data_IF_518218907370
#
_entry.id   IF_518218907370
#
_cell.length_a   1.000
_cell.length_b   1.000
_cell.length_c   1.000
_cell.angle_alpha   90.00
_cell.angle_beta   90.00
_cell.angle_gamma   90.00
#
_symmetry.space_group_name_H-M   'P 1'
#
loop_
_entity.id
_entity.type
_entity.pdbx_description
1 polymer ?
#
# COMPACT_ATOMS: atom_id res chain seq x y z
N UNK A 1 -9.03 22.86 8.49
CA UNK A 1 -9.23 21.86 7.65
C UNK A 1 -9.82 20.59 8.52
N UNK A 2 -10.93 20.15 8.42
CA UNK A 2 -11.40 18.98 9.15
C UNK A 2 -10.37 17.95 8.88
N UNK A 3 -9.94 16.96 9.83
CA UNK A 3 -9.16 15.74 9.22
C UNK A 3 -10.53 15.01 9.26
N UNK A 4 -9.97 13.75 8.01
CA UNK A 4 -11.22 13.16 7.47
C UNK A 4 -10.13 11.36 7.55
N UNK A 5 -11.19 10.66 7.30
CA UNK A 5 -10.93 9.19 7.20
C UNK A 5 -11.44 8.86 6.06
N UNK A 6 -10.95 8.20 5.36
CA UNK A 6 -12.09 7.58 3.95
C UNK A 6 -11.97 6.56 4.17
N UNK A 7 -12.78 5.34 4.14
CA UNK A 7 -12.83 3.87 4.14
C UNK A 7 -14.09 3.66 2.63
N UNK A 8 -13.22 2.93 1.83
CA UNK A 8 -13.37 2.71 0.56
C UNK A 8 -13.73 3.49 -0.24
N UNK A 9 -13.23 4.61 -0.12
CA UNK A 9 -13.86 6.23 -0.76
C UNK A 9 -15.04 7.24 -0.13
N UNK A 10 -15.51 6.04 1.00
CA UNK A 10 -16.72 6.66 2.06
C UNK A 10 -16.06 7.80 2.90
N UNK A 11 -16.34 8.71 3.21
CA UNK A 11 -16.02 9.63 4.53
C UNK A 11 -16.54 9.58 5.41
N UNK A 12 -15.69 9.01 6.52
CA UNK A 12 -16.42 9.12 8.04
C UNK A 12 -16.96 10.50 8.49
N UNK A 13 -16.28 11.23 8.23
CA UNK A 13 -16.95 12.38 8.87
C UNK A 13 -18.58 12.93 8.34
N UNK A 14 -18.47 12.46 7.07
CA UNK A 14 -19.16 12.55 6.02
C UNK A 14 -20.37 11.85 6.68
N UNK A 15 -20.43 10.57 7.70
CA UNK A 15 -21.00 9.70 7.94
C UNK A 15 -21.51 10.01 8.96
N UNK A 16 -21.17 10.72 9.82
CA UNK A 16 -21.19 11.98 11.19
C UNK A 16 -20.51 11.41 12.51
N UNK A 17 -19.06 10.86 12.46
CA UNK A 17 -18.26 10.27 13.17
C UNK A 17 -17.49 11.51 13.08
N UNK A 18 -16.99 12.05 14.30
CA UNK A 18 -15.70 13.04 14.72
C UNK A 18 -14.03 11.96 14.77
N UNK A 19 -13.45 12.56 13.93
CA UNK A 19 -12.15 11.23 14.46
C UNK A 19 -11.23 12.42 15.46
N UNK A 20 -10.89 11.54 16.31
CA UNK A 20 -10.52 11.86 17.93
C UNK A 20 -8.48 11.45 17.79
N UNK A 21 -8.00 10.29 16.97
CA UNK A 21 -6.99 9.78 16.98
C UNK A 21 -6.86 8.83 15.55
N UNK A 22 -5.36 9.02 15.32
CA UNK A 22 -5.48 7.58 14.43
C UNK A 22 -3.77 7.54 14.73
N UNK A 23 -3.27 6.18 15.04
CA UNK A 23 -2.37 5.58 15.03
C UNK A 23 -2.12 4.64 14.01
N UNK A 24 -0.99 5.18 13.21
CA UNK A 24 -0.30 4.32 12.01
C UNK A 24 1.16 4.22 11.85
N UNK A 25 1.44 3.16 12.79
CA UNK A 25 2.43 3.39 12.92
C UNK A 25 3.45 2.39 11.24
N UNK A 26 4.75 2.39 11.72
CA UNK A 26 5.65 2.49 10.21
C UNK A 26 5.65 0.70 10.76
N UNK A 27 5.68 -0.46 10.03
CA UNK A 27 5.39 -2.01 9.64
C UNK A 27 7.10 -2.00 10.28
N UNK A 28 7.03 -3.40 11.41
CA UNK A 28 8.06 -3.80 11.87
C UNK A 28 8.95 -4.77 11.10
N UNK A 29 10.28 -4.73 10.81
CA UNK A 29 10.98 -5.24 10.05
C UNK A 29 10.85 -6.82 10.57
N UNK A 30 10.78 -8.18 9.49
CA UNK A 30 10.68 -9.47 9.60
C UNK A 30 12.51 -9.68 9.88
N UNK A 31 13.18 -9.51 11.24
CA UNK A 31 14.37 -9.89 11.54
C UNK A 31 14.70 -11.12 12.69
N UNK A 32 15.65 -11.96 12.12
CA UNK A 32 16.23 -13.05 12.77
C UNK A 32 17.35 -12.64 12.99
N UNK A 33 17.59 -13.31 14.00
CA UNK A 33 19.41 -12.92 14.78
C UNK A 33 19.70 -14.16 15.31
N UNK A 34 21.14 -14.15 15.24
CA UNK A 34 21.56 -14.96 15.62
C UNK A 34 22.84 -14.87 16.40
N UNK A 35 23.16 -14.77 17.63
CA UNK A 35 23.97 -14.77 18.70
C UNK A 35 25.08 -16.26 18.88
N UNK A 36 26.05 -16.15 18.36
CA UNK A 36 27.39 -17.27 18.15
C UNK A 36 28.33 -16.87 19.65
N UNK A 37 28.32 -17.94 20.45
CA UNK A 37 29.51 -17.83 21.36
C UNK A 37 30.65 -17.42 20.69
N UNK A 38 31.48 -16.22 21.44
CA UNK A 38 32.89 -15.92 20.71
C UNK A 38 33.28 -14.88 19.66
N UNK A 39 31.70 -14.25 19.04
CA UNK A 39 31.92 -13.31 18.65
C UNK A 39 31.23 -12.13 19.04
N UNK A 40 31.95 -10.79 18.39
CA UNK A 40 31.52 -9.50 19.18
C UNK A 40 29.61 -9.00 18.91
N UNK A 41 29.72 -9.58 17.62
CA UNK A 41 28.50 -9.24 17.15
C UNK A 41 27.51 -10.09 16.75
N UNK A 42 25.81 -10.27 16.66
CA UNK A 42 25.03 -11.29 16.21
C UNK A 42 24.98 -11.45 14.87
N UNK A 43 24.89 -11.87 13.99
CA UNK A 43 24.58 -12.52 13.00
C UNK A 43 22.86 -11.88 12.67
N UNK A 44 22.66 -10.98 11.58
CA UNK A 44 21.65 -10.26 11.19
C UNK A 44 21.03 -10.96 9.82
N UNK A 45 19.94 -11.76 9.81
CA UNK A 45 19.37 -12.46 8.44
C UNK A 45 18.27 -11.38 7.77
N UNK A 46 18.32 -9.84 8.05
CA UNK A 46 17.21 -9.27 7.67
C UNK A 46 17.15 -8.86 6.43
N UNK A 47 18.10 -8.62 5.88
CA UNK A 47 18.82 -8.21 4.81
C UNK A 47 19.58 -9.66 3.44
N UNK A 48 19.34 -10.97 4.32
CA UNK A 48 20.01 -11.90 3.98
C UNK A 48 19.75 -12.39 2.00
N UNK A 49 18.40 -11.51 2.08
CA UNK A 49 17.98 -11.80 -0.02
C UNK A 49 17.53 -10.51 -0.36
N UNK A 50 19.02 -9.55 -0.15
CA UNK A 50 19.24 -8.69 -0.58
C UNK A 50 18.07 -7.52 -0.51
N UNK A 51 16.82 -7.55 0.00
CA UNK A 51 15.80 -6.45 0.51
C UNK A 51 15.38 -7.28 1.92
N UNK A 52 14.56 -6.16 2.57
CA UNK A 52 13.95 -6.39 3.94
C UNK A 52 12.53 -7.10 3.64
N UNK A 53 12.00 -7.43 4.71
CA UNK A 53 10.60 -8.07 5.03
C UNK A 53 10.24 -7.35 5.49
N UNK A 54 8.98 -7.06 5.91
CA UNK A 54 7.86 -6.14 6.77
C UNK A 54 6.64 -7.05 7.16
N UNK A 55 6.69 -6.69 8.36
CA UNK A 55 5.28 -7.76 9.03
C UNK A 55 4.19 -6.98 8.85
N UNK A 56 2.69 -7.72 8.58
CA UNK A 56 1.79 -6.90 8.22
C UNK A 56 1.30 -6.07 9.50
N UNK A 57 0.76 -4.82 9.07
CA UNK A 57 0.85 -3.63 9.63
C UNK A 57 -0.24 -3.35 10.54
N UNK A 58 -0.07 -2.92 11.87
CA UNK A 58 -1.25 -3.28 12.76
C UNK A 58 -1.80 -1.56 12.71
N UNK A 59 -2.92 -1.52 12.66
CA UNK A 59 -3.50 0.44 12.76
C UNK A 59 -4.41 0.68 13.63
N UNK A 60 -4.79 1.89 14.19
CA UNK A 60 -6.07 1.97 15.03
C UNK A 60 -6.56 3.45 14.41
N UNK A 61 -7.66 3.31 14.62
CA UNK A 61 -8.89 4.89 13.98
C UNK A 61 -9.63 4.68 15.74
N UNK A 62 -9.46 5.76 16.26
CA UNK A 62 -10.55 6.39 16.68
C UNK A 62 -11.43 7.61 16.90
N UNK A 63 -12.56 7.01 16.66
CA UNK A 63 -13.60 8.20 16.41
C UNK A 63 -14.84 8.63 17.30
N UNK A 64 -15.32 9.32 17.93
CA UNK A 64 -16.40 9.94 18.39
C UNK A 64 -17.43 9.91 17.69
N UNK A 65 -18.60 10.09 18.66
CA UNK A 65 -19.87 11.53 18.17
C UNK A 65 -20.45 11.72 19.71
N UNK A 66 -20.92 12.68 19.19
CA UNK A 66 -21.84 13.69 20.23
C UNK A 66 -23.06 13.68 20.17
N UNK A 67 -23.83 13.05 21.16
CA UNK A 67 -25.57 12.73 21.18
C UNK A 67 -26.38 12.04 21.87
N UNK A 68 -27.65 11.43 21.27
CA UNK A 68 -28.07 10.64 21.42
C UNK A 68 -28.05 8.91 21.48
N UNK A 69 -28.32 8.11 22.48
CA UNK A 69 -28.30 6.37 21.89
C UNK A 69 -28.61 6.13 20.95
N UNK A 70 -30.18 6.72 20.65
CA UNK A 70 -30.45 6.17 19.44
C UNK A 70 -29.82 6.80 17.83
N UNK A 71 -29.44 7.88 17.62
CA UNK A 71 -28.38 8.33 16.63
C UNK A 71 -26.87 7.44 16.51
N UNK A 72 -26.28 7.26 17.84
CA UNK A 72 -25.03 6.35 17.49
C UNK A 72 -25.49 5.24 17.38
N UNK A 73 -26.67 4.33 17.84
CA UNK A 73 -27.10 3.07 16.99
C UNK A 73 -27.28 3.42 15.77
N UNK A 74 -28.04 4.40 15.17
CA UNK A 74 -27.67 4.11 13.64
C UNK A 74 -26.61 4.24 13.00
N UNK A 75 -26.09 5.06 13.67
CA UNK A 75 -24.10 5.16 13.17
C UNK A 75 -23.34 4.11 13.13
N UNK A 76 -23.59 3.30 14.13
CA UNK A 76 -22.82 2.14 14.85
C UNK A 76 -23.02 1.43 13.43
N UNK A 77 -24.78 1.36 13.35
CA UNK A 77 -25.90 0.36 12.15
C UNK A 77 -24.66 0.37 10.78
N UNK A 78 -25.16 1.62 10.67
CA UNK A 78 -24.58 2.42 9.52
C UNK A 78 -22.48 1.32 9.06
N UNK A 79 -21.72 2.17 9.43
CA UNK A 79 -20.83 1.72 9.94
C UNK A 79 -20.26 -0.14 10.06
N UNK A 80 -20.54 -0.60 10.79
CA UNK A 80 -20.24 -1.71 11.35
C UNK A 80 -21.02 -2.81 9.89
N UNK A 81 -22.30 -2.44 9.42
CA UNK A 81 -22.76 -3.27 8.26
C UNK A 81 -21.97 -3.03 7.05
N UNK A 82 -21.16 -2.20 7.29
CA UNK A 82 -20.12 -1.89 5.79
C UNK A 82 -19.06 -2.17 5.86
N UNK A 83 -18.39 -2.07 7.16
CA UNK A 83 -16.80 -1.88 7.35
C UNK A 83 -16.48 -3.10 8.16
N UNK A 84 -17.08 -3.64 8.91
CA UNK A 84 -16.45 -4.65 10.08
C UNK A 84 -16.25 -5.71 9.75
N UNK A 85 -15.20 -6.66 9.53
CA UNK A 85 -14.58 -7.85 9.14
C UNK A 85 -14.39 -7.62 7.72
N UNK A 86 -14.46 -6.44 7.27
CA UNK A 86 -13.78 -6.76 5.35
C UNK A 86 -12.89 -6.37 5.24
N UNK A 87 -11.82 -6.43 4.07
CA UNK A 87 -11.34 -5.50 3.84
C UNK A 87 -11.58 -4.33 2.92
N UNK A 88 -10.82 -3.30 3.83
CA UNK A 88 -11.25 -2.00 2.96
C UNK A 88 -9.94 -1.61 2.91
N UNK A 89 -10.37 -0.30 2.07
CA UNK A 89 -8.81 0.88 1.25
C UNK A 89 -9.05 1.91 2.70
N UNK A 90 -8.06 2.09 3.24
CA UNK A 90 -8.06 3.33 4.15
C UNK A 90 -7.42 4.33 3.37
N UNK A 91 -7.48 5.70 3.56
CA UNK A 91 -7.01 6.78 3.09
C UNK A 91 -7.31 7.85 4.22
N UNK A 92 -5.65 8.45 4.84
CA UNK A 92 -5.92 9.77 5.94
C UNK A 92 -6.22 11.06 4.69
N UNK A 93 -6.80 11.87 5.54
CA UNK A 93 -7.06 13.06 4.81
C UNK A 93 -5.30 14.13 4.96
N UNK A 94 -4.53 13.99 5.44
CA UNK A 94 -3.28 14.13 5.92
C UNK A 94 -2.22 13.73 3.90
N UNK A 95 -2.53 12.56 3.99
CA UNK A 95 -1.86 11.92 3.05
C UNK A 95 -2.52 11.11 1.96
N UNK A 96 -3.60 11.94 1.24
CA UNK A 96 -4.70 11.88 0.05
C UNK A 96 -4.49 10.87 -1.04
N UNK A 97 -2.94 10.76 -1.33
CA UNK A 97 -2.32 10.38 -2.19
C UNK A 97 -2.05 8.54 -1.83
N UNK A 98 -2.01 8.19 -0.96
CA UNK A 98 -1.58 7.22 -0.39
C UNK A 98 -2.64 6.55 0.77
N UNK A 99 -3.06 5.45 0.58
CA UNK A 99 -3.79 4.20 1.12
C UNK A 99 -3.30 3.19 1.81
N UNK A 100 -3.85 2.56 2.54
CA UNK A 100 -3.83 1.20 3.24
C UNK A 100 -5.01 0.35 2.69
N UNK A 101 -4.02 -1.39 2.87
CA UNK A 101 -5.59 -2.04 2.91
C UNK A 101 -5.68 -3.28 4.17
N UNK A 102 -6.51 -3.79 4.80
CA UNK A 102 -6.37 -4.64 5.76
C UNK A 102 -7.98 -5.06 5.63
N UNK A 103 -8.32 -5.72 6.91
CA UNK A 103 -9.63 -6.54 7.45
C UNK A 103 -9.79 -5.58 8.46
N UNK A 104 -10.79 -4.65 8.77
CA UNK A 104 -11.46 -3.90 9.99
C UNK A 104 -11.93 -4.68 10.96
N UNK A 105 -11.73 -4.53 12.17
CA UNK A 105 -12.56 -4.81 13.03
C UNK A 105 -13.24 -3.55 14.16
N UNK A 106 -13.78 -3.54 14.41
CA UNK A 106 -15.15 -2.19 14.67
C UNK A 106 -15.59 -2.65 16.42
N UNK A 107 -14.91 -1.99 17.46
CA UNK A 107 -15.31 -2.05 18.56
C UNK A 107 -16.39 -0.27 18.76
N UNK A 108 -17.24 -0.67 19.69
CA UNK A 108 -18.04 0.96 19.92
C UNK A 108 -18.66 0.68 21.30
N UNK A 109 -18.27 1.83 21.60
CA UNK A 109 -18.67 2.40 23.50
C UNK A 109 -19.27 3.51 23.43
N UNK A 110 -20.14 3.69 24.27
CA UNK A 110 -21.58 4.82 24.78
C UNK A 110 -21.31 5.17 26.11
N UNK A 111 -21.08 6.40 26.37
CA UNK A 111 -21.45 7.13 27.84
C UNK A 111 -22.51 7.54 27.87
N UNK A 112 -23.46 7.12 28.51
CA UNK A 112 -25.00 7.73 28.70
C UNK A 112 -24.98 9.55 29.26
N UNK A 113 -23.78 9.51 30.03
CA UNK A 113 -23.81 10.50 31.38
C UNK A 113 -23.60 12.09 30.26
N UNK A 114 -21.85 11.35 29.51
CA UNK A 114 -21.82 12.23 28.46
C UNK A 114 -22.21 12.67 27.39
N UNK A 115 -22.69 11.74 26.88
CA UNK A 115 -23.18 11.68 25.65
C UNK A 115 -22.89 11.39 24.49
N UNK A 116 -22.01 10.97 24.69
CA UNK A 116 -20.64 10.47 23.97
C UNK A 116 -20.70 9.30 23.75
N UNK A 117 -20.61 9.05 21.90
CA UNK A 117 -20.50 7.47 21.64
C UNK A 117 -18.56 7.53 21.13
N UNK A 118 -18.12 6.68 21.40
CA UNK A 118 -16.91 6.36 20.73
C UNK A 118 -16.87 5.24 19.71
N UNK A 119 -16.12 5.12 18.65
CA UNK A 119 -16.07 3.79 17.73
C UNK A 119 -14.44 3.70 17.71
N UNK A 120 -13.95 2.37 17.95
CA UNK A 120 -12.67 2.17 17.62
C UNK A 120 -12.59 0.87 16.34
N UNK A 121 -11.87 1.44 15.36
CA UNK A 121 -11.69 0.46 14.09
C UNK A 121 -10.13 0.52 14.37
N UNK A 122 -9.84 -1.05 14.28
CA UNK A 122 -8.70 -1.85 14.63
C UNK A 122 -8.12 -2.42 12.88
N UNK A 123 -7.19 -2.49 12.94
CA UNK A 123 -6.53 -3.76 12.11
C UNK A 123 -5.17 -3.98 12.13
N UNK A 124 -5.17 -5.78 11.91
CA UNK A 124 -4.14 -6.35 12.86
C UNK A 124 -3.19 -7.00 11.40
N UNK A 125 -3.89 -7.14 10.25
CA UNK A 125 -3.90 -7.94 9.31
C UNK A 125 -3.31 -6.58 8.14
N UNK A 126 -2.82 -5.79 8.21
CA UNK A 126 -2.77 -4.69 7.04
C UNK A 126 -1.78 -4.67 6.01
N UNK A 127 -1.91 -4.46 4.95
CA UNK A 127 -0.50 -4.43 4.10
C UNK A 127 0.82 -3.65 4.93
N UNK A 128 1.88 -4.41 4.49
CA UNK A 128 2.90 -3.53 5.07
C UNK A 128 3.37 -2.35 4.48
N UNK A 129 2.99 -2.42 3.29
CA UNK A 129 3.37 -1.11 2.49
C UNK A 129 1.77 0.15 2.19
N UNK A 130 1.94 1.25 2.38
CA UNK A 130 0.64 2.03 1.99
C UNK A 130 1.27 2.42 0.19
N UNK A 131 0.06 1.71 -0.30
CA UNK A 131 -0.08 2.19 -2.12
C UNK A 131 0.09 3.58 -2.30
N UNK A 132 0.33 4.19 -3.20
CA UNK A 132 -0.01 5.08 -4.54
C UNK A 132 -1.67 5.00 -4.63
N UNK A 133 -2.64 6.03 -4.39
CA UNK A 133 -3.94 5.91 -4.95
C UNK A 133 -4.00 5.75 -6.60
N UNK A 134 -3.16 6.58 -7.44
CA UNK A 134 -3.04 6.68 -8.54
C UNK A 134 -1.87 5.60 -9.13
N UNK A 135 -1.76 4.55 -10.15
CA UNK A 135 -1.12 4.11 -10.98
C UNK A 135 -0.38 4.77 -11.66
N UNK A 136 1.28 4.07 -11.54
CA UNK A 136 2.12 4.34 -12.55
C UNK A 136 1.62 4.06 -13.94
N UNK A 137 1.61 5.37 -14.89
CA UNK A 137 1.25 4.48 -16.28
C UNK A 137 1.94 5.22 -17.44
N UNK A 138 2.96 5.02 -18.06
CA UNK A 138 4.02 5.55 -18.63
C UNK A 138 4.18 4.75 -20.38
N UNK A 139 3.79 5.37 -21.10
CA UNK A 139 3.80 5.14 -22.46
C UNK A 139 4.78 5.52 -23.29
N UNK A 140 5.58 4.28 -24.03
CA UNK A 140 6.61 4.45 -24.43
C UNK A 140 7.00 4.34 -26.34
N UNK A 141 6.94 5.04 -27.20
CA UNK A 141 6.67 4.55 -28.86
C UNK A 141 8.43 4.68 -29.07
N UNK A 142 8.51 3.68 -29.65
CA UNK A 142 9.89 3.16 -30.98
C UNK A 142 11.06 2.75 -29.84
N UNK A 143 12.26 2.81 -30.13
CA UNK A 143 13.43 2.47 -29.64
C UNK A 143 13.88 3.56 -28.71
N UNK A 144 13.79 3.31 -27.66
CA UNK A 144 15.05 4.00 -26.11
C UNK A 144 15.01 3.88 -25.70
N UNK A 145 16.01 4.03 -24.22
CA UNK A 145 15.66 4.07 -22.98
C UNK A 145 14.90 4.15 -22.34
N UNK A 146 14.30 3.78 -21.36
CA UNK A 146 12.97 4.50 -20.41
C UNK A 146 13.88 4.58 -18.85
N UNK A 147 13.52 5.51 -18.06
CA UNK A 147 13.46 5.80 -16.81
C UNK A 147 12.08 5.10 -15.68
N UNK A 148 12.15 4.12 -15.65
CA UNK A 148 10.61 3.76 -14.38
C UNK A 148 11.16 4.19 -12.68
N UNK A 149 10.40 5.79 -12.43
CA UNK A 149 10.69 5.95 -11.17
C UNK A 149 9.80 4.95 -10.66
N UNK A 150 9.98 4.11 -9.15
CA UNK A 150 9.77 3.78 -8.41
C UNK A 150 9.36 3.67 -7.18
N UNK A 151 8.52 4.38 -6.50
CA UNK A 151 8.33 4.49 -4.77
C UNK A 151 9.45 3.34 -3.75
N UNK A 152 9.43 3.14 -2.72
CA UNK A 152 10.36 2.09 -1.99
C UNK A 152 9.54 0.90 -2.03
N UNK A 153 8.56 0.56 -2.26
CA UNK A 153 7.93 -0.72 -2.09
C UNK A 153 8.36 -1.79 -3.95
N UNK A 154 9.14 -2.69 -3.89
CA UNK A 154 9.25 -3.29 -5.25
C UNK A 154 7.87 -3.83 -5.61
N UNK A 155 7.93 -3.66 -7.38
CA UNK A 155 7.26 -4.03 -7.93
C UNK A 155 7.21 -4.39 -9.05
N UNK A 156 6.50 -5.18 -9.53
CA UNK A 156 6.84 -5.94 -11.32
C UNK A 156 5.99 -5.24 -12.14
N UNK A 157 5.90 -4.74 -13.17
CA UNK A 157 5.40 -4.09 -13.80
C UNK A 157 4.48 -5.12 -14.57
N UNK A 158 3.13 -4.66 -15.25
CA UNK A 158 2.43 -5.06 -16.09
C UNK A 158 2.89 -4.16 -17.72
N UNK A 159 3.46 -5.08 -18.59
CA UNK A 159 4.01 -4.99 -19.68
C UNK A 159 3.23 -5.04 -21.16
N UNK A 160 2.34 -3.94 -21.63
CA UNK A 160 1.12 -3.94 -22.86
C UNK A 160 2.16 -3.58 -24.15
N UNK A 161 2.32 -4.31 -24.63
CA UNK A 161 3.25 -3.86 -26.25
C UNK A 161 2.25 -4.03 -27.34
N UNK A 162 1.61 -2.95 -28.74
CA UNK A 162 1.32 -2.84 -29.56
C UNK A 162 1.63 -3.64 -30.50
N UNK A 163 2.92 -3.98 -30.94
CA UNK A 163 3.72 -4.65 -31.68
C UNK A 163 4.82 -5.93 -31.24
N UNK A 164 5.98 -6.49 -32.00
CA UNK A 164 6.83 -6.60 -31.42
C UNK A 164 7.64 -6.07 -31.02
N UNK A 165 7.97 -6.46 -30.03
CA UNK A 165 8.58 -5.26 -28.68
C UNK A 165 9.72 -6.56 -28.10
N UNK A 166 11.33 -5.66 -28.61
CA UNK A 166 12.71 -6.53 -27.01
C UNK A 166 12.94 -5.31 -26.35
N UNK A 167 12.81 -6.16 -24.67
CA UNK A 167 13.08 -5.46 -23.88
C UNK A 167 14.00 -5.70 -23.22
N UNK A 168 15.16 -4.95 -22.87
CA UNK A 168 16.28 -5.70 -22.11
C UNK A 168 16.17 -4.27 -20.83
N UNK A 169 16.71 -5.20 -19.30
CA UNK A 169 17.09 -4.35 -18.42
C UNK A 169 17.88 -5.06 -17.86
N UNK A 170 18.38 -4.37 -16.48
CA UNK A 170 19.57 -5.55 -15.77
C UNK A 170 18.96 -5.30 -14.07
N UNK A 171 19.15 -6.24 -13.35
CA UNK A 171 19.38 -6.19 -12.24
C UNK A 171 20.18 -6.51 -11.09
N UNK A 172 20.69 -5.55 -10.29
CA UNK A 172 22.29 -5.61 -9.95
C UNK A 172 23.16 -6.18 -10.90
N UNK A 173 23.94 -7.29 -11.06
CA UNK A 173 24.80 -7.73 -11.85
C UNK A 173 24.25 -8.82 -13.26
N UNK A 174 22.95 -8.75 -13.00
CA UNK A 174 21.89 -10.15 -14.06
C UNK A 174 21.31 -8.82 -14.96
N UNK A 175 21.67 -9.67 -16.19
CA UNK A 175 21.45 -8.53 -17.95
C UNK A 175 20.04 -9.84 -18.05
N UNK A 176 18.67 -9.07 -18.25
CA UNK A 176 17.79 -9.80 -18.88
C UNK A 176 17.30 -9.46 -20.57
N UNK A 177 17.19 -10.05 -21.17
CA UNK A 177 16.45 -9.84 -22.00
C UNK A 177 15.52 -10.48 -22.68
N UNK A 178 14.09 -10.14 -23.30
CA UNK A 178 12.94 -10.40 -23.82
C UNK A 178 12.02 -9.92 -25.19
N UNK A 179 11.77 -10.93 -26.19
CA UNK A 179 11.09 -10.57 -27.01
C UNK A 179 9.73 -10.85 -26.94
N UNK A 180 8.72 -10.34 -27.27
CA UNK A 180 7.80 -10.23 -27.46
C UNK A 180 6.56 -9.64 -28.07
N UNK A 181 5.61 -10.61 -28.53
CA UNK A 181 4.51 -10.01 -29.50
C UNK A 181 4.16 -8.83 -29.17
N UNK A 182 2.87 -8.21 -29.84
CA UNK A 182 1.61 -7.32 -28.91
C UNK A 182 0.92 -8.20 -27.86
N UNK A 183 0.53 -7.61 -27.03
CA UNK A 183 -0.23 -7.88 -26.27
C UNK A 183 0.45 -7.81 -24.62
N UNK A 184 -0.22 -8.09 -23.41
CA UNK A 184 -0.35 -7.84 -21.89
C UNK A 184 0.68 -8.87 -21.55
N UNK A 185 1.84 -8.64 -20.87
CA UNK A 185 2.91 -9.11 -20.47
C UNK A 185 3.82 -9.03 -18.97
N UNK A 186 3.48 -9.73 -18.17
CA UNK A 186 4.64 -9.69 -16.86
C UNK A 186 5.53 -10.87 -16.97
N UNK A 187 6.87 -10.01 -16.29
CA UNK A 187 7.92 -10.79 -16.12
C UNK A 187 8.66 -10.33 -14.35
N UNK A 188 8.15 -11.57 -14.04
CA UNK A 188 8.51 -11.67 -12.37
C UNK A 188 10.19 -11.07 -12.29
N UNK A 189 10.52 -11.19 -13.49
CA UNK A 189 12.41 -11.12 -13.44
C UNK A 189 12.55 -9.25 -13.19
N UNK A 190 11.89 -8.65 -13.70
CA UNK A 190 11.53 -6.80 -14.15
C UNK A 190 10.73 -6.75 -12.56
N UNK A 191 11.43 -6.71 -11.38
CA UNK A 191 11.52 -6.17 -10.14
C UNK A 191 11.81 -4.69 -10.35
N UNK A 192 11.15 -3.52 -10.05
CA UNK A 192 11.57 -2.24 -9.82
C UNK A 192 11.81 -2.23 -8.31
N UNK A 193 13.33 -1.71 -8.21
CA UNK A 193 13.96 -1.52 -6.89
C UNK A 193 13.38 0.24 -6.53
N UNK A 194 13.65 0.92 -5.37
CA UNK A 194 13.31 1.73 -5.19
C UNK A 194 14.36 3.29 -5.82
N UNK A 195 13.72 3.65 -6.28
CA UNK A 195 14.42 5.19 -7.41
C UNK A 195 14.47 4.90 -8.55
N UNK A 196 15.31 5.06 -9.74
CA UNK A 196 15.36 5.03 -11.31
C UNK A 196 15.56 3.48 -11.95
N UNK A 197 14.82 3.02 -12.59
CA UNK A 197 14.92 1.53 -13.20
C UNK A 197 15.34 1.86 -14.46
N UNK A 198 15.98 1.42 -15.18
CA UNK A 198 16.63 1.63 -16.82
C UNK A 198 16.16 0.37 -17.68
N UNK A 199 14.98 0.80 -18.58
CA UNK A 199 14.71 -0.51 -19.38
C UNK A 199 15.25 0.28 -21.14
N UNK A 200 15.73 -0.72 -21.53
CA UNK A 200 15.98 -0.40 -23.14
C UNK A 200 14.35 -1.27 -23.59
N UNK A 201 13.77 -0.09 -24.17
CA UNK A 201 13.37 -0.88 -25.30
C UNK A 201 13.25 -0.41 -26.96
N UNK A 202 13.27 -1.94 -27.89
CA UNK A 202 12.99 -2.06 -28.87
C UNK A 202 12.30 -2.65 -29.86
N UNK A 203 11.12 -1.30 -30.73
CA UNK A 203 9.94 -2.03 -30.91
C UNK A 203 9.53 -0.83 -31.91
N UNK A 204 8.25 -1.01 -32.96
CA UNK A 204 7.82 -0.41 -34.09
C UNK A 204 6.58 0.04 -33.54
N UNK A 205 6.01 -0.17 -32.48
CA UNK A 205 4.78 0.53 -32.08
C UNK A 205 5.27 0.83 -30.70
N UNK A 206 4.52 0.94 -29.89
CA UNK A 206 3.99 1.68 -28.49
C UNK A 206 3.90 0.19 -27.14
N UNK A 207 4.74 0.82 -26.38
CA UNK A 207 5.14 0.06 -25.11
C UNK A 207 4.45 0.88 -23.49
N UNK A 208 3.33 0.23 -23.15
CA UNK A 208 2.85 0.87 -21.94
C UNK A 208 3.47 -0.09 -20.64
N UNK A 209 4.23 0.85 -19.66
CA UNK A 209 4.46 -0.13 -18.27
C UNK A 209 3.48 0.32 -17.48
N UNK A 210 2.41 -0.32 -16.83
CA UNK A 210 1.49 0.20 -15.93
C UNK A 210 2.13 -0.86 -14.41
N UNK A 211 2.31 0.43 -13.38
CA UNK A 211 2.57 -0.24 -12.08
C UNK A 211 1.86 0.03 -10.69
N UNK A 212 1.79 -0.07 -9.81
CA UNK A 212 1.93 0.74 -8.60
C UNK A 212 2.50 0.94 -7.90
N UNK A 213 2.98 1.80 -7.21
CA UNK A 213 4.29 2.52 -6.46
C UNK A 213 3.20 2.02 -4.80
N UNK A 214 4.30 2.09 -4.04
CA UNK A 214 4.03 2.32 -2.62
C UNK A 214 5.30 2.71 -1.74
N UNK A 215 5.07 3.08 -0.40
CA UNK A 215 5.62 3.42 0.26
C UNK A 215 5.65 2.59 1.97
N UNK A 216 6.70 2.87 3.11
CA UNK A 216 6.55 2.48 4.31
C UNK A 216 5.38 3.76 5.21
#
# INVERSE_FOLDING_TARGET
>A
MIKDIKINNISLSGMGWIRENIDFPTPQSQSETVVVPGRNSPIRFTEALGSVSFQPRAFTISLSMLGTRERFNELVRETSNQFAGRLAKVITSEEPDLYCIGTLEIETSYDPLEGKGELVISCSDADSYRYHVDETNLVVSGNKIVILANDYMPVVPVVVTTADTTLSWKIGTDSFHKTVSAGTWEFPEMELAHGNNSITVKTTGTVTFRYREGCL
#
